data_IF_378972004942
#
_entry.id   IF_378972004942
#
_cell.length_a   1.000
_cell.length_b   1.000
_cell.length_c   1.000
_cell.angle_alpha   90.00
_cell.angle_beta   90.00
_cell.angle_gamma   90.00
#
_symmetry.space_group_name_H-M   'P 1'
#
loop_
_entity.id
_entity.type
_entity.pdbx_description
1 polymer ?
#
# COMPACT_ATOMS: atom_id res chain seq x y z
N UNK A 1 7.10 26.98 -12.61
CA UNK A 1 5.21 26.31 -12.11
C UNK A 1 6.01 26.72 -10.39
N UNK A 2 4.39 26.73 -9.83
CA UNK A 2 4.46 26.73 -8.61
C UNK A 2 4.73 25.43 -7.84
N UNK A 3 5.47 25.30 -6.39
CA UNK A 3 5.00 24.43 -5.74
C UNK A 3 3.69 22.96 -5.93
N UNK A 4 2.63 24.11 -5.66
CA UNK A 4 1.51 23.31 -5.93
C UNK A 4 1.44 22.32 -6.98
N UNK A 5 1.44 23.33 -8.00
CA UNK A 5 1.59 22.75 -9.34
C UNK A 5 2.40 21.68 -9.93
N UNK A 6 3.11 21.70 -9.41
CA UNK A 6 4.37 20.59 -9.28
C UNK A 6 4.11 19.27 -8.75
N UNK A 7 3.77 19.76 -7.15
CA UNK A 7 3.20 18.85 -6.46
C UNK A 7 1.84 17.78 -7.37
N UNK A 8 0.96 18.64 -7.95
CA UNK A 8 -0.15 17.90 -8.23
C UNK A 8 0.19 17.55 -9.60
N UNK A 9 1.02 18.07 -9.87
CA UNK A 9 1.38 16.97 -11.42
C UNK A 9 2.43 15.78 -11.19
N UNK A 10 3.21 15.91 -10.33
CA UNK A 10 4.16 14.62 -9.79
C UNK A 10 3.23 13.67 -9.05
N UNK A 11 2.01 14.18 -8.34
CA UNK A 11 1.13 13.45 -7.92
C UNK A 11 0.00 12.63 -8.90
N UNK A 12 -0.52 13.22 -9.69
CA UNK A 12 -1.04 12.45 -11.04
C UNK A 12 -0.15 11.66 -11.60
N UNK A 13 0.54 12.57 -12.02
CA UNK A 13 1.63 11.20 -12.77
C UNK A 13 2.24 9.96 -12.19
N UNK A 14 2.72 10.06 -10.70
CA UNK A 14 2.57 9.16 -9.88
C UNK A 14 1.80 8.07 -10.06
N UNK A 15 0.27 8.82 -9.68
CA UNK A 15 -0.83 7.46 -9.95
C UNK A 15 -0.60 6.71 -11.77
N UNK A 16 -0.64 7.72 -12.70
CA UNK A 16 -0.96 7.25 -13.75
C UNK A 16 0.61 5.81 -14.20
N UNK A 17 1.19 6.34 -13.25
CA UNK A 17 2.48 5.23 -13.78
C UNK A 17 2.43 3.94 -13.23
N UNK A 18 2.34 4.72 -11.79
CA UNK A 18 1.48 3.14 -10.54
C UNK A 18 0.92 2.05 -11.37
N UNK A 19 -0.81 2.94 -11.97
CA UNK A 19 -1.69 2.02 -12.19
C UNK A 19 -1.30 1.37 -13.79
N UNK A 20 -0.37 1.94 -14.87
CA UNK A 20 0.44 1.22 -15.42
C UNK A 20 0.72 0.29 -15.13
N UNK A 21 2.05 0.52 -14.23
CA UNK A 21 2.94 -0.65 -13.90
C UNK A 21 2.43 -1.88 -13.42
N UNK A 22 1.53 -1.51 -12.53
CA UNK A 22 0.73 -2.68 -11.57
C UNK A 22 0.18 -2.75 -12.42
N UNK A 23 -0.97 -2.46 -13.43
CA UNK A 23 -2.15 -3.35 -14.16
C UNK A 23 -1.09 -4.03 -15.25
N UNK A 24 0.32 -3.67 -15.65
CA UNK A 24 0.95 -4.38 -16.57
C UNK A 24 1.53 -5.31 -16.37
N UNK A 25 2.45 -5.67 -14.95
CA UNK A 25 3.17 -6.12 -14.51
C UNK A 25 2.94 -6.86 -12.76
N UNK A 26 2.27 -6.40 -12.34
CA UNK A 26 1.71 -7.26 -10.68
C UNK A 26 0.31 -7.68 -11.16
N UNK A 27 -0.38 -7.15 -11.51
CA UNK A 27 -1.90 -7.44 -11.39
C UNK A 27 -2.19 -8.88 -12.23
N UNK A 28 -1.36 -9.10 -13.34
CA UNK A 28 -1.48 -10.62 -13.88
C UNK A 28 -1.29 -11.75 -13.37
N UNK A 29 0.07 -11.03 -12.33
CA UNK A 29 0.73 -12.23 -11.73
C UNK A 29 -0.37 -12.66 -10.59
N UNK A 30 -0.90 -11.07 -10.05
CA UNK A 30 -1.24 -11.82 -8.50
C UNK A 30 -2.93 -12.62 -9.09
N UNK A 31 -3.51 -11.97 -10.30
CA UNK A 31 -4.58 -13.07 -10.73
C UNK A 31 -4.47 -14.62 -11.00
N UNK A 32 -3.05 -14.93 -10.81
CA UNK A 32 -3.04 -16.53 -11.13
C UNK A 32 -2.22 -16.93 -9.63
N UNK A 33 -2.40 -16.16 -8.48
CA UNK A 33 -2.42 -16.46 -7.54
C UNK A 33 -3.84 -17.20 -6.68
N UNK A 34 -3.97 -18.04 -5.85
CA UNK A 34 -5.29 -17.89 -4.68
C UNK A 34 -5.15 -17.00 -4.30
N UNK A 35 -6.21 -16.90 -3.85
CA UNK A 35 -6.34 -15.37 -3.10
C UNK A 35 -5.54 -15.79 -1.51
N UNK A 36 -5.36 -16.51 -0.92
CA UNK A 36 -4.43 -16.30 0.20
C UNK A 36 -2.97 -16.08 -0.22
N UNK A 37 -2.28 -16.66 -1.26
CA UNK A 37 -0.96 -16.19 -1.64
C UNK A 37 -0.99 -14.36 -2.48
N UNK A 38 -2.01 -14.32 -3.09
CA UNK A 38 -2.34 -12.86 -3.69
C UNK A 38 -2.09 -11.49 -1.99
N UNK A 39 -2.81 -11.91 -1.21
CA UNK A 39 -3.01 -11.18 0.14
C UNK A 39 -1.92 -11.41 0.77
N UNK A 40 -1.02 -12.97 0.83
CA UNK A 40 0.29 -12.55 1.23
C UNK A 40 1.53 -11.15 0.49
N UNK A 41 1.09 -11.49 -0.96
CA UNK A 41 2.03 -10.32 -1.50
C UNK A 41 1.80 -8.84 -1.42
N UNK A 42 0.38 -8.50 -1.33
CA UNK A 42 -0.18 -7.44 -0.87
C UNK A 42 0.82 -6.87 0.85
N UNK A 43 0.46 -7.70 1.66
CA UNK A 43 0.88 -7.75 2.96
C UNK A 43 2.41 -7.31 2.85
N UNK A 44 3.03 -7.97 2.12
CA UNK A 44 4.26 -7.73 2.01
C UNK A 44 4.58 -6.69 1.02
N UNK A 45 3.75 -6.00 0.41
CA UNK A 45 4.11 -3.88 0.16
C UNK A 45 3.59 -3.42 1.47
N UNK A 46 2.76 -3.73 2.29
CA UNK A 46 2.07 -2.96 3.13
C UNK A 46 2.73 -2.94 4.47
N UNK A 47 3.79 -4.09 4.45
CA UNK A 47 4.38 -4.42 5.69
C UNK A 47 5.67 -2.96 6.09
N UNK A 48 5.48 -2.61 4.62
CA UNK A 48 7.18 -1.34 4.61
C UNK A 48 6.97 -0.40 5.22
N UNK A 49 5.17 -0.10 5.50
CA UNK A 49 4.28 1.70 5.80
C UNK A 49 5.18 1.76 7.54
N UNK A 50 6.36 1.16 7.97
CA UNK A 50 6.91 1.74 9.33
C UNK A 50 7.77 2.99 8.61
N UNK A 51 7.83 2.90 7.33
CA UNK A 51 8.88 3.99 6.69
C UNK A 51 8.11 5.53 6.96
N UNK A 52 6.93 5.04 7.41
CA UNK A 52 5.80 6.44 7.30
C UNK A 52 6.50 7.08 8.69
N UNK A 53 7.18 6.48 9.71
CA UNK A 53 7.82 7.34 10.54
C UNK A 53 8.53 8.46 10.11
N UNK A 54 9.27 8.84 8.85
CA UNK A 54 10.07 9.14 8.37
C UNK A 54 9.45 10.94 8.72
N UNK A 55 8.31 11.37 8.38
CA UNK A 55 7.56 12.39 9.29
C UNK A 55 7.65 12.77 9.81
N UNK A 56 8.13 11.99 11.28
CA UNK A 56 8.44 12.78 12.47
C UNK A 56 10.02 12.36 12.88
N UNK A 57 11.00 11.76 11.89
CA UNK A 57 12.11 11.67 12.16
C UNK A 57 12.72 12.97 11.66
N UNK A 58 13.34 13.76 12.77
CA UNK A 58 14.27 14.67 13.01
C UNK A 58 14.91 15.23 11.80
N UNK A 59 15.17 16.69 10.72
CA UNK A 59 15.46 16.86 9.84
C UNK A 59 15.08 16.25 8.45
N UNK A 60 14.31 15.64 8.51
CA UNK A 60 13.81 14.53 7.38
C UNK A 60 12.81 15.62 6.23
N UNK A 61 11.86 16.49 7.45
CA UNK A 61 11.01 17.32 6.91
C UNK A 61 11.02 18.31 7.35
N UNK A 62 10.87 19.85 6.81
CA UNK A 62 11.68 20.84 6.34
C UNK A 62 10.69 21.48 7.79
N UNK A 63 11.17 22.82 9.39
CA UNK A 63 10.89 23.06 10.56
C UNK A 63 9.00 23.71 10.29
N UNK A 64 8.64 23.82 8.85
CA UNK A 64 7.00 24.02 8.90
C UNK A 64 6.39 23.24 8.45
N UNK A 65 6.85 22.06 8.27
CA UNK A 65 6.26 20.98 8.16
C UNK A 65 4.77 20.72 8.99
N UNK A 66 3.62 20.60 8.77
CA UNK A 66 2.23 20.69 9.73
C UNK A 66 2.78 19.51 10.55
N UNK A 67 2.71 19.75 11.90
CA UNK A 67 3.03 18.36 12.79
C UNK A 67 1.94 17.60 12.86
N UNK A 68 0.46 18.18 12.55
CA UNK A 68 -0.38 17.38 13.03
C UNK A 68 -0.66 16.04 11.46
N UNK A 69 -0.23 16.68 10.45
CA UNK A 69 -0.15 15.84 9.76
C UNK A 69 0.77 14.41 9.89
N UNK A 70 2.04 15.40 10.05
CA UNK A 70 3.37 14.54 10.47
C UNK A 70 2.85 13.11 10.69
N UNK A 71 2.37 13.32 12.75
CA UNK A 71 2.05 12.42 13.61
C UNK A 71 1.14 11.64 13.13
N UNK A 72 0.07 12.18 12.43
CA UNK A 72 -1.12 11.39 12.03
C UNK A 72 -0.51 9.97 10.78
N UNK A 73 -0.02 10.44 10.20
CA UNK A 73 0.20 9.99 9.00
C UNK A 73 1.47 9.10 9.32
N UNK A 74 2.44 9.34 10.26
CA UNK A 74 3.43 8.57 10.89
C UNK A 74 2.94 7.33 11.75
N UNK A 75 1.95 7.58 12.57
CA UNK A 75 1.60 6.36 13.41
C UNK A 75 0.52 5.59 12.67
N UNK A 76 -0.52 6.30 11.79
CA UNK A 76 -1.44 5.20 10.99
C UNK A 76 -0.59 4.66 9.96
N UNK A 77 0.75 5.01 9.47
CA UNK A 77 1.37 4.09 8.74
C UNK A 77 2.18 2.55 9.82
N UNK A 78 2.78 3.13 10.89
CA UNK A 78 3.59 2.14 11.67
C UNK A 78 2.28 1.32 12.03
N UNK A 79 0.89 1.77 12.48
CA UNK A 79 0.07 0.96 12.70
C UNK A 79 -0.48 0.06 11.54
N UNK A 80 -0.63 0.42 10.78
CA UNK A 80 -1.07 -0.44 8.92
C UNK A 80 0.03 -1.18 8.92
N UNK A 81 1.50 -0.81 9.09
CA UNK A 81 2.19 -1.84 8.52
C UNK A 81 2.80 -2.96 9.25
N UNK A 82 2.45 -2.92 11.06
CA UNK A 82 2.54 -3.81 12.00
C UNK A 82 1.71 -4.69 11.73
N UNK A 83 0.43 -4.48 11.29
CA UNK A 83 -0.98 -5.19 11.19
C UNK A 83 -0.33 -5.84 10.06
N UNK A 84 -0.13 -5.71 9.19
CA UNK A 84 0.73 -6.16 7.64
C UNK A 84 1.68 -7.50 8.29
N UNK A 85 3.12 -6.67 8.78
CA UNK A 85 3.65 -7.69 9.33
C UNK A 85 3.49 -8.76 10.02
N UNK A 86 2.08 -8.73 11.36
CA UNK A 86 0.95 -9.80 11.88
C UNK A 86 0.56 -10.66 10.74
N UNK A 87 0.17 -10.08 10.04
CA UNK A 87 -0.58 -10.97 8.86
C UNK A 87 0.44 -12.42 8.15
N UNK A 88 1.86 -11.32 8.12
CA UNK A 88 2.76 -12.34 7.43
C UNK A 88 3.41 -13.45 8.39
N UNK A 89 3.54 -13.02 9.33
CA UNK A 89 3.93 -13.70 10.50
C UNK A 89 2.89 -14.78 11.16
N UNK A 90 1.46 -14.48 10.78
CA UNK A 90 0.67 -15.44 11.05
C UNK A 90 -0.10 -16.13 10.04
N UNK A 91 0.72 -16.66 9.01
CA UNK A 91 0.60 -17.34 7.33
C UNK A 91 -0.11 -18.71 8.38
N UNK A 92 0.90 -19.51 8.96
CA UNK A 92 -0.05 -20.62 9.53
C UNK A 92 -0.83 -20.47 10.37
N UNK A 93 -1.51 -19.58 11.07
CA UNK A 93 -2.27 -19.48 11.72
C UNK A 93 -3.56 -19.01 11.15
N UNK A 94 -4.16 -20.14 9.85
CA UNK A 94 -5.70 -19.34 9.08
C UNK A 94 -6.23 -18.06 9.25
N UNK A 95 -6.79 -18.30 10.70
CA UNK A 95 -8.06 -17.10 11.21
C UNK A 95 -7.22 -15.86 11.67
N UNK A 96 -5.93 -16.20 12.32
CA UNK A 96 -5.19 -15.15 12.50
C UNK A 96 -4.77 -14.05 11.57
N UNK A 97 -4.12 -14.91 10.26
CA UNK A 97 -3.87 -14.28 9.03
C UNK A 97 -5.39 -13.37 8.58
N UNK A 98 -6.23 -14.27 8.42
CA UNK A 98 -7.14 -13.51 7.62
C UNK A 98 -7.78 -12.20 8.37
N UNK A 99 -7.74 -12.22 9.90
CA UNK A 99 -8.20 -10.93 10.66
C UNK A 99 -6.97 -10.20 10.44
N UNK A 100 -5.79 -10.26 10.32
CA UNK A 100 -4.67 -8.70 10.07
C UNK A 100 -4.98 -8.50 8.45
N UNK A 101 -5.02 -9.44 7.85
CA UNK A 101 -5.63 -8.89 6.55
C UNK A 101 -6.44 -7.82 6.20
N UNK A 102 -8.23 -8.14 7.05
CA UNK A 102 -8.78 -7.40 7.30
C UNK A 102 -8.33 -6.09 7.92
N UNK A 103 -7.86 -5.67 9.05
CA UNK A 103 -7.51 -5.38 9.85
C UNK A 103 -6.71 -4.25 8.86
N UNK A 104 -5.57 -4.50 8.59
CA UNK A 104 -4.31 -3.64 7.97
C UNK A 104 -4.97 -2.90 6.67
N UNK A 105 -6.10 -4.01 5.98
CA UNK A 105 -6.38 -3.06 4.71
C UNK A 105 -7.65 -1.89 5.26
N UNK A 106 -8.02 -2.33 6.36
CA UNK A 106 -9.25 -1.14 7.01
C UNK A 106 -8.83 -0.12 7.23
N UNK A 107 -7.77 -0.12 8.36
CA UNK A 107 -6.85 0.58 9.35
C UNK A 107 -5.90 1.62 7.98
N UNK A 108 -5.11 1.19 7.12
CA UNK A 108 -4.44 1.50 6.17
C UNK A 108 -5.08 2.61 4.83
N UNK A 109 -6.64 2.12 4.39
CA UNK A 109 -7.17 3.02 3.72
C UNK A 109 -7.92 3.94 3.99
N UNK A 110 -8.35 3.59 4.94
CA UNK A 110 -8.70 5.09 6.27
C UNK A 110 -7.70 5.79 6.48
N UNK A 111 -6.54 5.47 7.01
CA UNK A 111 -5.05 6.35 7.64
C UNK A 111 -4.85 7.19 5.97
N UNK A 112 -4.76 6.16 4.65
CA UNK A 112 -4.63 7.11 3.37
C UNK A 112 -5.70 8.56 2.74
N UNK A 113 -6.60 8.49 3.27
CA UNK A 113 -7.96 8.39 2.72
C UNK A 113 -7.88 10.09 4.08
N UNK A 114 -7.90 9.74 5.43
CA UNK A 114 -8.14 10.88 6.03
C UNK A 114 -6.32 11.91 6.03
N UNK A 115 -5.14 10.68 5.59
CA UNK A 115 -4.08 11.64 4.95
C UNK A 115 -4.39 13.17 3.84
N UNK A 116 -5.04 12.52 2.72
CA UNK A 116 -5.66 12.99 1.91
C UNK A 116 -6.19 14.02 2.24
N UNK A 117 -7.75 14.03 2.89
CA UNK A 117 -8.43 14.98 3.77
C UNK A 117 -7.65 16.23 4.38
N UNK A 118 -6.63 15.71 5.56
CA UNK A 118 -5.63 16.52 5.97
C UNK A 118 -4.57 17.53 5.12
N UNK A 119 -3.93 16.59 4.27
CA UNK A 119 -3.05 17.23 3.63
C UNK A 119 -4.18 18.52 2.19
N UNK A 120 -5.33 18.33 1.79
CA UNK A 120 -6.13 19.31 1.39
C UNK A 120 -6.11 20.31 2.25
N UNK A 121 -6.74 20.12 3.68
CA UNK A 121 -7.23 20.71 5.04
C UNK A 121 -5.96 21.79 5.38
N UNK A 122 -4.70 21.37 5.14
CA UNK A 122 -3.41 22.10 5.61
C UNK A 122 -2.69 22.81 4.61
N UNK A 123 -3.35 22.44 3.48
CA UNK A 123 -2.63 23.09 2.08
C UNK A 123 -1.06 22.63 1.69
N UNK A 124 -1.15 21.60 2.28
CA UNK A 124 0.25 20.51 1.92
C UNK A 124 0.77 20.73 0.57
N UNK A 125 -0.06 20.69 -0.10
CA UNK A 125 0.40 20.82 -1.81
C UNK A 125 1.44 22.28 -1.80
N UNK A 126 0.85 23.43 -1.14
CA UNK A 126 1.71 24.42 -1.04
C UNK A 126 3.19 24.21 -0.01
N UNK A 127 3.21 23.47 0.79
CA UNK A 127 4.38 23.21 1.51
C UNK A 127 4.85 22.12 0.77
N UNK A 128 4.80 21.86 -0.21
CA UNK A 128 5.24 20.41 -0.68
C UNK A 128 7.05 20.17 -0.40
N UNK A 129 7.72 21.34 -0.79
CA UNK A 129 9.22 21.36 -0.57
C UNK A 129 9.27 20.84 0.99
N UNK A 130 8.72 21.23 2.01
CA UNK A 130 8.52 20.78 3.31
C UNK A 130 8.56 18.98 3.43
N UNK A 131 8.29 18.65 2.84
CA UNK A 131 8.38 16.91 2.67
C UNK A 131 9.68 16.74 2.88
N UNK A 132 10.63 17.15 1.64
CA UNK A 132 11.71 16.84 2.03
C UNK A 132 12.40 15.77 1.07
N UNK A 133 13.20 14.43 1.68
CA UNK A 133 13.13 13.50 1.53
C UNK A 133 11.92 12.35 1.63
N UNK A 134 10.91 12.64 2.12
CA UNK A 134 9.77 12.25 2.07
C UNK A 134 8.92 12.51 1.25
N UNK A 135 9.23 13.18 0.33
CA UNK A 135 8.64 13.42 -0.67
C UNK A 135 8.24 12.45 -1.39
N UNK A 136 8.89 11.63 -2.12
CA UNK A 136 8.90 10.61 -3.22
C UNK A 136 7.39 9.53 -2.33
N UNK A 137 7.30 9.89 -1.08
CA UNK A 137 6.08 8.88 -0.42
C UNK A 137 4.83 9.38 -0.89
N UNK A 138 4.19 10.05 -0.69
CA UNK A 138 3.06 10.46 -1.26
C UNK A 138 2.68 10.59 -3.57
N UNK A 139 4.17 10.37 -3.47
CA UNK A 139 4.04 10.47 -4.74
C UNK A 139 4.07 9.21 -5.49
N UNK A 140 4.71 8.23 -4.98
CA UNK A 140 5.06 7.05 -5.40
C UNK A 140 4.51 6.13 -4.91
N UNK A 141 4.91 5.98 -3.08
CA UNK A 141 4.35 5.19 -2.59
C UNK A 141 2.84 4.62 -1.72
N UNK A 142 2.43 5.85 -1.92
CA UNK A 142 0.91 6.49 -1.74
C UNK A 142 0.12 5.78 -3.08
N UNK A 143 0.41 5.63 -3.85
CA UNK A 143 -0.01 5.29 -5.10
C UNK A 143 -0.53 4.00 -5.03
N UNK A 144 0.76 3.30 -4.93
CA UNK A 144 1.26 1.60 -5.22
C UNK A 144 0.33 1.45 -3.89
N UNK A 145 0.54 1.70 -2.40
CA UNK A 145 -0.77 1.25 -1.13
C UNK A 145 -1.82 1.16 -1.68
N UNK A 146 -2.68 2.38 -2.55
CA UNK A 146 -3.86 2.75 -2.71
C UNK A 146 -4.09 1.39 -3.54
N UNK A 147 -3.54 0.84 -5.00
CA UNK A 147 -3.97 0.42 -5.76
C UNK A 147 -3.86 -1.11 -4.91
N UNK A 148 -3.08 -1.48 -4.67
CA UNK A 148 -3.09 -2.80 -3.51
C UNK A 148 -3.86 -2.79 -2.59
N UNK A 149 -4.47 -1.85 -1.71
CA UNK A 149 -5.61 -1.74 -1.02
C UNK A 149 -7.01 -2.08 -1.94
N UNK A 150 -7.04 -1.35 -2.77
CA UNK A 150 -8.16 -1.78 -3.41
C UNK A 150 -8.62 -3.37 -4.67
N UNK A 151 -7.53 -3.50 -4.98
CA UNK A 151 -7.63 -5.16 -5.56
C UNK A 151 -7.22 -6.20 -3.83
N UNK A 152 -6.86 -5.83 -3.02
CA UNK A 152 -7.32 -6.63 -1.57
C UNK A 152 -8.66 -6.83 -1.08
N UNK A 153 -9.28 -5.66 -1.18
CA UNK A 153 -10.74 -5.39 -0.91
C UNK A 153 -11.66 -6.46 -1.79
N UNK A 154 -11.29 -5.99 -3.33
CA UNK A 154 -11.86 -6.81 -4.79
C UNK A 154 -11.80 -8.08 -3.96
N UNK A 155 -10.44 -9.00 -3.92
CA UNK A 155 -10.23 -10.29 -3.54
C UNK A 155 -10.88 -10.72 -2.26
N UNK A 156 -11.15 -9.83 -1.32
CA UNK A 156 -12.32 -10.42 0.16
C UNK A 156 -13.44 -10.43 -0.17
N UNK A 157 -14.07 -9.55 -1.00
CA UNK A 157 -15.12 -9.23 -1.05
C UNK A 157 -15.56 -10.37 -2.62
N UNK A 158 -14.59 -10.46 -3.34
CA UNK A 158 -15.14 -11.95 -4.22
C UNK A 158 -13.86 -13.02 -4.20
N UNK A 159 -14.29 -14.18 -3.89
CA UNK A 159 -12.96 -15.02 -3.41
C UNK A 159 -12.89 -15.64 -4.56
N UNK A 160 -11.65 -15.76 -5.27
CA UNK A 160 -11.25 -16.41 -6.29
C UNK A 160 -11.13 -17.66 -6.63
N UNK A 161 -12.27 -18.51 -7.16
CA UNK A 161 -12.35 -19.50 -6.97
C UNK A 161 -10.99 -20.41 -7.91
N UNK A 162 -10.51 -21.37 -6.65
CA UNK A 162 -9.51 -21.83 -6.67
C UNK A 162 -9.26 -22.57 -8.46
N UNK A 163 -8.43 -21.88 -9.18
CA UNK A 163 -7.89 -22.27 -10.30
C UNK A 163 -7.49 -24.13 -10.54
N UNK A 164 -8.00 -24.71 -10.88
CA UNK A 164 -7.73 -25.84 -10.18
C UNK A 164 -6.46 -26.47 -11.39
N UNK A 165 -5.40 -26.17 -10.45
CA UNK A 165 -4.27 -27.20 -10.41
C UNK A 165 -4.35 -28.77 -10.70
N UNK A 166 -5.52 -29.32 -11.47
CA UNK A 166 -5.53 -30.31 -12.59
C UNK A 166 -4.40 -30.73 -14.05
N UNK A 167 -2.91 -30.56 -13.23
CA UNK A 167 -2.46 -31.33 -14.47
C UNK A 167 -2.41 -32.82 -13.66
N UNK A 168 -2.93 -33.70 -14.71
CA UNK A 168 -3.05 -35.14 -13.76
C UNK A 168 -1.54 -35.48 -14.42
N UNK A 169 -0.75 -35.95 -12.93
CA UNK A 169 0.17 -36.70 -13.05
C UNK A 169 -0.34 -38.60 -14.10
N UNK A 170 0.23 -38.27 -15.66
CA UNK A 170 0.40 -39.49 -16.09
C UNK A 170 0.39 -39.05 -17.20
N UNK A 171 1.92 -39.17 -17.77
CA UNK A 171 2.52 -39.83 -18.97
C UNK A 171 3.72 -40.75 -18.63
N UNK A 172 3.30 -41.69 -18.54
CA UNK A 172 4.32 -43.21 -19.20
C UNK A 172 5.32 -43.12 -19.06
N UNK A 173 6.14 -44.14 -18.07
CA UNK A 173 7.01 -45.19 -18.12
C UNK A 173 6.64 -46.08 -19.40
N UNK A 174 7.48 -46.15 -20.26
CA UNK A 174 7.83 -47.38 -21.24
C UNK A 174 9.02 -47.04 -21.89
N UNK A 175 9.96 -47.84 -21.55
CA UNK A 175 11.27 -48.05 -21.94
C UNK A 175 11.72 -49.48 -20.83
#
# INVERSE_FOLDING_TARGET
>A
MSPQAIFQTHLVLGYVACLLCFGTYILPRLKLMDSFNAQRVIATIHSFRFLGLVFILPDVVGPNFPASFATFAAYGDLATGTLAILALLTVRQRPLFWLFVVAYNLVGATDILVDYYHAIRLGLPHLAGQLGAAYFIPIIYVPMLMLTHVVAFYWLVRPQSRAAHAIPDNILIVR
#
